data_IF_438229790458
#
_entry.id   IF_438229790458
#
_cell.length_a   1.000
_cell.length_b   1.000
_cell.length_c   1.000
_cell.angle_alpha   90.00
_cell.angle_beta   90.00
_cell.angle_gamma   90.00
#
_symmetry.space_group_name_H-M   'P 1'
#
loop_
_entity.id
_entity.type
_entity.pdbx_description
1 polymer ?
#
# COMPACT_ATOMS: atom_id res chain seq x y z
N UNK A 1 -34.34 32.80 -18.69
CA UNK A 1 -34.38 31.37 -18.43
C UNK A 1 -33.17 30.91 -18.27
N UNK A 2 -32.43 30.91 -17.14
CA UNK A 2 -30.75 30.54 -17.24
C UNK A 2 -31.21 28.79 -16.47
N UNK A 3 -30.61 27.97 -17.87
CA UNK A 3 -30.70 26.11 -17.22
C UNK A 3 -29.93 26.27 -16.05
N UNK A 4 -30.14 25.32 -14.84
CA UNK A 4 -29.33 25.50 -13.73
C UNK A 4 -28.72 24.04 -13.89
N UNK A 5 -27.96 24.00 -14.55
CA UNK A 5 -26.79 22.50 -14.46
C UNK A 5 -26.63 22.22 -13.23
N UNK A 6 -27.37 21.25 -12.71
CA UNK A 6 -27.67 20.19 -11.35
C UNK A 6 -26.40 19.55 -11.48
N UNK A 7 -25.45 20.00 -10.84
CA UNK A 7 -24.11 19.18 -10.40
C UNK A 7 -24.52 18.07 -9.25
N UNK A 8 -24.31 16.70 -9.51
CA UNK A 8 -25.07 15.92 -8.50
C UNK A 8 -23.26 15.48 -7.75
N UNK A 9 -23.81 15.65 -6.24
CA UNK A 9 -22.18 15.24 -5.44
C UNK A 9 -22.41 13.85 -5.21
N UNK A 10 -20.84 14.11 -6.48
CA UNK A 10 -20.19 13.00 -6.42
C UNK A 10 -18.93 13.04 -5.67
N UNK A 11 -18.85 13.24 -4.22
CA UNK A 11 -17.49 13.70 -3.64
C UNK A 11 -17.43 12.41 -2.39
N UNK A 12 -17.33 11.14 -3.23
CA UNK A 12 -16.77 10.05 -2.36
C UNK A 12 -14.77 10.52 -2.82
N UNK A 13 -14.40 10.54 -1.81
CA UNK A 13 -12.95 10.91 -1.85
C UNK A 13 -12.01 9.83 -3.28
N UNK A 14 -12.24 10.42 -4.66
CA UNK A 14 -11.19 9.57 -5.60
C UNK A 14 -9.87 9.18 -5.37
N UNK A 15 -9.23 9.69 -3.70
CA UNK A 15 -8.20 9.55 -3.52
C UNK A 15 -8.09 8.87 -2.22
N UNK A 16 -7.49 7.78 -1.94
CA UNK A 16 -7.58 7.88 0.13
C UNK A 16 -5.78 7.78 0.61
N UNK A 17 -5.90 8.54 1.18
CA UNK A 17 -4.40 8.74 2.18
C UNK A 17 -4.77 7.74 3.31
N UNK A 18 -3.46 6.96 2.93
CA UNK A 18 -3.19 5.99 4.19
C UNK A 18 -1.58 6.79 5.54
N UNK A 19 -1.82 6.13 6.42
CA UNK A 19 -0.47 6.40 7.71
C UNK A 19 0.36 5.28 7.70
N UNK A 20 0.79 4.76 6.63
CA UNK A 20 1.64 3.66 6.26
C UNK A 20 0.68 2.16 6.20
N UNK A 21 0.97 1.24 5.70
CA UNK A 21 1.08 0.03 5.00
C UNK A 21 0.34 -0.91 5.78
N UNK A 22 -0.11 -0.96 7.40
CA UNK A 22 -0.88 -1.56 8.01
C UNK A 22 -1.77 -1.57 7.85
N UNK A 23 -2.38 -0.58 7.68
CA UNK A 23 -3.96 -0.20 7.34
C UNK A 23 -4.57 -0.92 5.78
N UNK A 24 -3.88 -0.60 4.98
CA UNK A 24 -4.02 -1.49 4.04
C UNK A 24 -3.99 -3.19 4.57
N UNK A 25 -2.89 -3.53 4.82
CA UNK A 25 -2.87 -5.04 5.08
C UNK A 25 -3.96 -5.75 6.07
N UNK A 26 -4.18 -4.68 6.84
CA UNK A 26 -5.62 -5.53 8.18
C UNK A 26 -6.80 -5.11 7.22
N UNK A 27 -6.93 -4.28 5.97
CA UNK A 27 -8.57 -4.57 5.19
C UNK A 27 -8.77 -6.04 4.68
N UNK A 28 -7.42 -6.46 3.99
CA UNK A 28 -7.30 -8.01 3.77
C UNK A 28 -7.69 -7.98 2.08
N UNK A 29 -7.31 -6.36 1.61
CA UNK A 29 -8.30 -6.63 0.10
C UNK A 29 -7.14 -7.03 -1.06
N UNK A 30 -5.86 -6.56 -0.56
CA UNK A 30 -4.71 -7.02 -0.99
C UNK A 30 -4.35 -8.59 -1.09
N UNK A 31 -4.10 -9.31 -1.75
CA UNK A 31 -3.52 -11.11 -1.37
C UNK A 31 -2.30 -11.07 -1.81
N UNK A 32 -1.44 -10.00 -2.06
CA UNK A 32 -0.18 -10.41 -2.73
C UNK A 32 0.54 -8.39 -2.52
N UNK A 33 1.85 -8.53 -2.54
CA UNK A 33 2.54 -7.15 -1.94
C UNK A 33 3.74 -7.40 -3.15
N UNK A 34 4.45 -6.45 -4.24
CA UNK A 34 5.38 -6.35 -4.90
C UNK A 34 6.02 -4.88 -4.23
N UNK A 35 7.36 -5.37 -3.38
CA UNK A 35 8.33 -4.86 -3.08
C UNK A 35 9.61 -4.49 -3.76
N UNK A 36 10.04 -3.14 -3.72
CA UNK A 36 11.34 -3.16 -3.98
C UNK A 36 12.45 -3.79 -2.65
N UNK A 37 13.62 -4.13 -3.18
CA UNK A 37 14.44 -4.46 -2.23
C UNK A 37 15.34 -3.43 -1.58
N UNK A 38 16.09 -3.09 -2.86
CA UNK A 38 17.04 -1.83 -2.14
C UNK A 38 16.79 -0.57 -2.30
N UNK A 39 17.08 0.38 -0.76
CA UNK A 39 16.14 1.80 -0.46
C UNK A 39 14.90 0.88 0.02
N UNK A 40 14.15 0.32 0.15
CA UNK A 40 13.14 -0.33 0.64
C UNK A 40 13.43 -1.41 1.77
N UNK A 41 13.93 -2.37 1.29
CA UNK A 41 13.61 -3.18 2.74
C UNK A 41 14.94 -3.59 3.09
N UNK A 42 16.34 -3.08 2.46
CA UNK A 42 17.44 -2.64 2.64
C UNK A 42 18.80 -2.34 2.30
N UNK A 43 19.83 -1.74 2.46
CA UNK A 43 20.63 -0.79 1.46
C UNK A 43 21.81 -2.37 0.59
N UNK A 44 21.99 -3.22 1.25
CA UNK A 44 22.79 -4.11 0.64
C UNK A 44 23.92 -4.91 1.51
N UNK A 45 24.15 -4.29 2.68
CA UNK A 45 24.33 -4.57 3.82
C UNK A 45 23.55 -5.13 5.16
N UNK A 46 22.34 -4.02 5.34
CA UNK A 46 21.52 -5.08 5.81
C UNK A 46 19.88 -4.57 6.06
N UNK A 47 19.10 -5.03 6.73
CA UNK A 47 18.19 -4.90 6.56
C UNK A 47 17.66 -3.61 7.44
N UNK A 48 16.38 -2.55 6.87
CA UNK A 48 16.71 -1.56 7.42
C UNK A 48 15.18 -2.43 8.57
N UNK A 49 15.17 -1.23 10.14
CA UNK A 49 14.53 -1.34 11.12
C UNK A 49 12.90 -1.56 10.86
N UNK A 50 12.69 -3.18 11.39
CA UNK A 50 11.37 -3.07 10.96
C UNK A 50 10.65 -3.46 9.38
N UNK A 51 11.72 -3.75 8.41
CA UNK A 51 11.24 -4.45 7.27
C UNK A 51 10.65 -5.49 7.47
N UNK A 52 11.69 -6.26 8.20
CA UNK A 52 11.54 -7.92 8.39
C UNK A 52 10.50 -7.92 8.97
N UNK A 53 10.18 -7.86 10.21
CA UNK A 53 8.50 -7.81 10.61
C UNK A 53 7.69 -7.08 10.40
N UNK A 54 7.55 -6.10 9.51
CA UNK A 54 6.27 -5.86 8.77
C UNK A 54 6.33 -6.81 7.57
N UNK A 55 7.15 -7.91 7.05
CA UNK A 55 6.99 -8.51 5.80
C UNK A 55 6.35 -9.51 6.39
N UNK A 56 6.63 -9.96 7.63
CA UNK A 56 6.22 -11.09 8.36
C UNK A 56 4.47 -11.31 8.99
N UNK A 57 4.45 -9.50 9.68
CA UNK A 57 3.52 -9.55 9.99
C UNK A 57 2.26 -9.55 9.00
N UNK A 58 2.81 -8.51 7.74
CA UNK A 58 1.76 -7.99 7.18
C UNK A 58 1.40 -8.68 5.32
N UNK A 59 2.75 -9.12 5.04
CA UNK A 59 2.80 -9.61 3.61
C UNK A 59 3.11 -10.98 3.84
N UNK A 60 2.26 -12.40 3.56
CA UNK A 60 2.36 -13.46 3.73
C UNK A 60 2.95 -13.82 2.43
N UNK A 61 3.40 -13.44 1.20
CA UNK A 61 4.18 -13.83 0.66
C UNK A 61 5.31 -13.16 0.04
N UNK A 62 6.37 -12.65 0.37
CA UNK A 62 7.76 -12.41 0.47
C UNK A 62 8.57 -13.04 -0.73
N UNK A 63 8.00 -14.31 -1.37
CA UNK A 63 8.89 -15.41 -1.87
C UNK A 63 8.87 -15.56 -3.90
N UNK A 64 7.86 -14.05 -4.52
CA UNK A 64 7.82 -14.30 -5.67
C UNK A 64 8.90 -12.87 -6.57
N UNK A 65 10.28 -12.70 -6.50
CA UNK A 65 10.86 -12.37 -7.42
C UNK A 65 12.29 -12.84 -6.87
N UNK A 66 12.74 -14.08 -7.03
CA UNK A 66 13.81 -14.37 -6.96
C UNK A 66 13.80 -15.38 -8.07
N UNK A 67 14.65 -16.03 -8.71
CA UNK A 67 15.05 -17.62 -9.24
C UNK A 67 15.63 -17.72 -8.05
#
# INVERSE_FOLDING_TARGET
>A
MMAKCSVAPSVEPMFQTFNGLQHLAETRRFKAWFLDQFGVLHDGKQPYPGAISTCEMHVSALWILFP
#
